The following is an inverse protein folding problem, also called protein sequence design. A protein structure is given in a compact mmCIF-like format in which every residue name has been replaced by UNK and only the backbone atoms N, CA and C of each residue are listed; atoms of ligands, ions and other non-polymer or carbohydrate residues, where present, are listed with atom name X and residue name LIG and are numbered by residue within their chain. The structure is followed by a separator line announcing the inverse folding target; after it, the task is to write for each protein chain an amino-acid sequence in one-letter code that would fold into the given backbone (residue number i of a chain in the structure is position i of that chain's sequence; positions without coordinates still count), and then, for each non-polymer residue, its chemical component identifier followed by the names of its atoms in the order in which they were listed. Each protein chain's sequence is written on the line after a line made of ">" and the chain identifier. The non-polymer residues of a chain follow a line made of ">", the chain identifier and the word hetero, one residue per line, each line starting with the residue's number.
data_IF_674417142100
#
_entry.id   IF_674417142100
#
_cell.length_a   1.000
_cell.length_b   1.000
_cell.length_c   1.000
_cell.angle_alpha   90.00
_cell.angle_beta   90.00
_cell.angle_gamma   90.00
#
_symmetry.space_group_name_H-M   'P 1'
#
loop_
_entity.id
_entity.type
_entity.pdbx_description
1 polymer ?
#
# COMPACT_ATOMS: atom_id res chain seq x y z
N UNK A 1 -18.32 -13.79 55.84
CA UNK A 1 -18.54 -12.79 54.78
C UNK A 1 -18.45 -11.80 54.04
N UNK A 2 -17.33 -11.47 54.06
CA UNK A 2 -17.52 -9.92 53.43
C UNK A 2 -16.89 -9.63 52.21
N UNK A 3 -18.15 -8.81 51.41
CA UNK A 3 -17.65 -8.57 50.08
C UNK A 3 -16.74 -7.41 49.36
N UNK A 4 -15.30 -6.98 49.11
CA UNK A 4 -14.78 -6.00 48.91
C UNK A 4 -14.99 -5.58 47.83
N UNK A 5 -15.47 -4.30 47.25
CA UNK A 5 -15.76 -4.17 46.17
C UNK A 5 -14.46 -3.60 45.03
N UNK A 6 -14.70 -4.21 44.23
CA UNK A 6 -13.62 -3.53 43.24
C UNK A 6 -13.92 -2.44 42.44
N UNK A 7 -13.64 -1.59 42.55
CA UNK A 7 -13.83 0.31 41.75
C UNK A 7 -12.60 -0.04 41.34
N UNK A 8 -12.29 0.14 40.10
CA UNK A 8 -11.15 1.00 39.71
C UNK A 8 -11.37 1.34 38.07
N UNK A 9 -11.73 2.29 38.09
CA UNK A 9 -11.52 3.52 36.91
C UNK A 9 -11.74 2.90 35.33
N UNK A 10 -12.37 3.76 34.14
CA UNK A 10 -12.49 3.31 32.80
C UNK A 10 -11.01 4.17 32.45
N UNK A 11 -10.44 3.34 31.67
CA UNK A 11 -9.19 3.99 30.69
C UNK A 11 -9.61 3.68 29.49
N UNK A 12 -10.43 4.33 29.00
CA UNK A 12 -10.77 4.24 27.47
C UNK A 12 -9.45 4.51 27.10
N UNK A 13 -8.58 3.40 26.57
CA UNK A 13 -7.83 3.57 25.64
C UNK A 13 -7.96 4.35 24.50
N UNK A 14 -8.00 5.90 24.40
CA UNK A 14 -7.35 6.16 23.29
C UNK A 14 -6.17 6.04 22.86
N UNK A 15 -6.23 5.05 21.99
CA UNK A 15 -5.10 4.92 20.92
C UNK A 15 -5.31 5.74 19.64
N UNK A 16 -5.09 6.55 20.23
CA UNK A 16 -4.22 7.75 19.15
C UNK A 16 -2.79 6.63 18.70
N UNK A 17 -3.27 5.85 17.70
CA UNK A 17 -1.49 5.57 17.06
C UNK A 17 -1.21 6.59 15.93
N UNK A 18 -0.69 7.58 16.66
CA UNK A 18 0.16 8.49 15.89
C UNK A 18 1.40 7.45 15.22
N UNK A 19 0.58 7.04 14.00
CA UNK A 19 1.15 6.78 12.36
C UNK A 19 1.75 8.13 11.62
N UNK A 20 2.48 8.45 11.65
CA UNK A 20 3.51 9.61 11.31
C UNK A 20 2.89 9.38 10.18
N UNK A 21 1.85 10.99 10.28
CA UNK A 21 1.52 11.26 8.19
C UNK A 21 2.69 11.49 7.40
N UNK A 22 3.61 10.96 6.50
CA UNK A 22 4.63 11.44 5.40
C UNK A 22 3.08 12.18 4.61
N UNK A 23 2.94 13.61 5.52
CA UNK A 23 2.09 14.81 4.66
C UNK A 23 3.68 15.72 4.40
N UNK A 24 3.37 16.33 3.01
CA UNK A 24 4.65 16.99 2.61
C UNK A 24 4.83 18.60 3.55
N UNK A 25 4.50 18.83 4.37
CA UNK A 25 4.58 19.79 5.04
C UNK A 25 4.69 19.87 6.64
N UNK A 26 5.47 18.60 7.23
CA UNK A 26 5.86 18.73 8.81
C UNK A 26 7.23 19.01 8.53
N UNK A 27 8.04 19.95 9.03
CA UNK A 27 9.77 20.21 8.94
C UNK A 27 10.03 19.17 10.29
N UNK A 28 10.23 17.74 9.53
CA UNK A 28 10.29 16.61 10.96
C UNK A 28 11.96 16.53 10.35
N UNK A 29 12.50 17.06 11.68
CA UNK A 29 13.98 16.36 12.22
C UNK A 29 14.20 14.77 11.86
N UNK A 30 14.15 14.22 10.66
CA UNK A 30 14.24 13.11 9.75
C UNK A 30 15.52 12.40 10.36
N UNK A 31 14.90 11.08 12.27
CA UNK A 31 16.31 10.29 12.51
C UNK A 31 16.13 9.10 11.67
N UNK A 32 14.71 8.77 10.46
CA UNK A 32 15.40 7.56 9.31
C UNK A 32 15.91 7.36 8.49
N UNK A 33 15.90 6.81 7.61
CA UNK A 33 16.87 6.65 6.47
C UNK A 33 16.65 7.88 5.63
N UNK A 34 16.87 8.43 4.93
CA UNK A 34 16.00 9.10 3.41
C UNK A 34 15.98 7.81 2.68
N UNK A 35 14.87 7.97 1.43
CA UNK A 35 14.54 7.32 0.54
C UNK A 35 15.98 7.04 -0.27
N UNK A 36 16.86 7.70 -0.85
CA UNK A 36 18.09 7.04 -1.34
C UNK A 36 18.87 6.48 -0.82
N UNK A 37 19.12 6.47 1.13
CA UNK A 37 19.21 5.68 2.02
C UNK A 37 18.81 4.32 1.96
N UNK A 38 17.65 4.37 2.35
CA UNK A 38 16.69 2.74 1.86
C UNK A 38 16.94 2.17 0.71
N UNK A 39 16.89 2.92 -0.45
CA UNK A 39 17.49 2.37 -2.06
C UNK A 39 18.80 1.75 -1.61
N UNK A 40 19.69 2.46 -1.02
CA UNK A 40 21.09 1.69 -0.90
C UNK A 40 21.19 0.84 -0.42
N UNK A 41 20.53 0.59 1.11
CA UNK A 41 20.37 -0.84 1.72
C UNK A 41 19.27 -1.94 1.09
N UNK A 42 18.62 -1.71 0.70
CA UNK A 42 17.78 -2.86 -0.38
C UNK A 42 18.85 -3.16 -1.55
N UNK A 43 19.63 -2.45 -2.34
CA UNK A 43 20.30 -2.51 -3.69
C UNK A 43 21.90 -3.32 -2.81
N UNK A 44 22.42 -2.80 -1.44
CA UNK A 44 23.19 -3.91 -1.39
C UNK A 44 24.51 -3.32 -1.80
N UNK A 45 24.23 -1.88 -2.86
CA UNK A 45 25.47 -1.42 -3.60
C UNK A 45 26.03 -2.11 -4.43
N UNK A 46 25.59 -3.40 -5.35
CA UNK A 46 26.45 -4.06 -5.94
C UNK A 46 25.32 -4.31 -7.15
N UNK A 47 23.54 -4.26 -6.99
CA UNK A 47 22.69 -4.40 -7.55
C UNK A 47 22.12 -2.83 -8.39
N UNK A 48 22.56 -2.58 -9.52
CA UNK A 48 21.92 -1.57 -10.24
C UNK A 48 20.27 -0.89 -10.05
N UNK A 49 20.37 0.21 -9.77
CA UNK A 49 18.91 0.99 -9.40
C UNK A 49 18.23 0.76 -10.61
N UNK A 50 18.50 -0.22 -12.01
CA UNK A 50 17.61 -0.56 -12.96
C UNK A 50 17.48 -1.49 -13.10
N UNK A 51 17.49 -2.77 -12.23
CA UNK A 51 18.15 -4.18 -12.36
C UNK A 51 16.22 -4.81 -12.85
N UNK A 52 15.92 -5.10 -13.46
CA UNK A 52 14.08 -5.62 -13.87
C UNK A 52 13.54 -6.07 -12.30
N UNK A 53 15.01 -6.95 -11.68
CA UNK A 53 14.31 -7.48 -10.95
C UNK A 53 13.86 -6.68 -9.68
N UNK A 54 14.82 -6.34 -9.54
CA UNK A 54 15.11 -4.98 -8.10
C UNK A 54 13.36 -3.78 -8.43
N UNK A 55 13.51 -3.50 -9.43
CA UNK A 55 12.96 -2.25 -9.75
C UNK A 55 11.85 -2.59 -11.21
N UNK A 56 10.76 -3.31 -10.96
CA UNK A 56 9.96 -3.62 -11.96
C UNK A 56 9.21 -2.83 -12.74
N UNK A 57 9.42 -1.16 -13.20
CA UNK A 57 9.52 -0.31 -13.98
C UNK A 57 10.48 -0.63 -15.07
N UNK A 58 11.46 -1.50 -14.82
CA UNK A 58 12.31 -1.77 -16.25
C UNK A 58 11.94 -3.33 -16.51
N UNK A 59 11.15 -3.98 -15.63
CA UNK A 59 10.99 -5.22 -16.25
C UNK A 59 9.80 -5.49 -17.66
N UNK A 60 10.32 -6.73 -18.21
CA UNK A 60 9.01 -6.77 -19.15
C UNK A 60 8.42 -7.57 -18.59
N UNK A 61 6.91 -7.25 -18.88
CA UNK A 61 5.21 -7.18 -18.74
C UNK A 61 4.61 -8.55 -19.84
N UNK A 62 5.25 -8.95 -20.76
CA UNK A 62 5.02 -9.64 -21.65
C UNK A 62 4.82 -11.12 -20.63
N UNK A 63 3.49 -11.68 -20.77
CA UNK A 63 3.21 -13.37 -20.54
C UNK A 63 2.45 -13.04 -18.94
N UNK A 64 2.51 -11.59 -18.43
CA UNK A 64 2.34 -11.78 -16.89
C UNK A 64 1.13 -11.67 -16.73
N UNK A 65 0.44 -12.61 -15.68
CA UNK A 65 -1.33 -12.29 -15.01
C UNK A 65 -1.66 -11.04 -14.94
N UNK A 66 -2.64 -11.04 -14.95
CA UNK A 66 -3.41 -9.80 -14.60
C UNK A 66 -2.94 -9.26 -13.66
N UNK A 67 -3.20 -7.81 -12.99
CA UNK A 67 -2.57 -7.08 -12.13
C UNK A 67 -3.79 -6.13 -11.79
N UNK A 68 -3.55 -5.84 -10.25
CA UNK A 68 -4.25 -5.19 -9.74
C UNK A 68 -3.67 -4.46 -8.77
N UNK A 69 -3.28 -2.98 -9.19
CA UNK A 69 -2.56 -2.11 -8.32
C UNK A 69 -3.73 -1.12 -7.73
N UNK A 70 -3.23 -1.47 -6.33
CA UNK A 70 -4.13 -0.39 -5.43
C UNK A 70 -2.92 0.71 -5.22
N UNK A 71 -3.35 1.94 -5.05
CA UNK A 71 -2.78 3.14 -4.62
C UNK A 71 -3.98 4.62 -4.37
N UNK A 72 -3.25 5.36 -3.37
CA UNK A 72 -3.86 5.74 -2.77
C UNK A 72 -3.61 7.41 -2.87
N UNK A 73 -4.27 8.19 -3.53
CA UNK A 73 -4.08 9.55 -4.16
C UNK A 73 -3.03 10.73 -3.33
N UNK A 74 -2.88 10.56 -2.31
CA UNK A 74 -1.83 11.23 -1.21
C UNK A 74 -0.89 11.01 -0.99
N UNK A 75 -0.49 9.73 -1.65
CA UNK A 75 0.88 8.91 -1.49
C UNK A 75 2.02 9.59 -2.39
N UNK A 76 3.30 9.19 -1.74
CA UNK A 76 4.58 9.74 -2.95
C UNK A 76 4.99 8.28 -3.81
N UNK A 77 4.41 7.19 -4.18
CA UNK A 77 4.09 6.18 -4.92
C UNK A 77 3.59 6.29 -6.20
N UNK A 78 2.27 7.18 -6.07
CA UNK A 78 1.11 7.53 -7.09
C UNK A 78 2.17 7.40 -8.51
N UNK A 79 2.86 8.04 -8.77
CA UNK A 79 3.44 7.95 -10.00
C UNK A 79 4.24 6.70 -10.67
N UNK A 80 4.37 6.24 -9.70
CA UNK A 80 5.39 4.82 -9.92
C UNK A 80 4.49 3.63 -10.21
N UNK A 81 3.09 3.70 -9.21
CA UNK A 81 1.58 3.22 -9.83
C UNK A 81 1.39 2.90 -11.21
N UNK A 82 1.29 4.38 -11.58
CA UNK A 82 0.48 4.92 -12.85
C UNK A 82 1.53 4.30 -13.83
N UNK A 83 2.86 4.25 -13.80
CA UNK A 83 3.87 4.08 -15.06
C UNK A 83 3.57 2.72 -15.12
N UNK A 84 3.82 1.73 -13.92
CA UNK A 84 3.22 0.35 -13.73
C UNK A 84 1.74 -0.01 -14.78
N UNK A 85 1.25 0.07 -14.10
CA UNK A 85 -0.17 0.32 -15.09
C UNK A 85 0.40 0.74 -16.46
N UNK A 86 0.58 1.39 -16.92
CA UNK A 86 1.06 1.90 -18.28
C UNK A 86 1.86 0.85 -18.99
N UNK A 87 2.75 0.55 -18.35
CA UNK A 87 3.74 -0.55 -19.11
C UNK A 87 3.27 -1.66 -19.15
N UNK A 88 2.22 -2.10 -17.99
CA UNK A 88 1.69 -3.42 -18.16
C UNK A 88 0.74 -3.46 -19.47
N UNK A 89 -0.11 -2.53 -18.92
CA UNK A 89 -0.90 -2.16 -20.46
C UNK A 89 -0.43 -2.20 -22.11
N UNK A 90 0.53 -1.90 -21.85
CA UNK A 90 1.16 -1.68 -23.51
C UNK A 90 1.67 -3.16 -23.40
N UNK A 91 2.40 -4.05 -22.44
CA UNK A 91 2.77 -5.21 -22.91
C UNK A 91 1.74 -6.09 -23.21
N UNK A 92 0.38 -5.77 -23.05
CA UNK A 92 -0.76 -6.86 -23.79
C UNK A 92 -1.38 -7.33 -22.26
N UNK A 93 -0.90 -6.87 -20.66
CA UNK A 93 -1.27 -7.06 -19.68
C UNK A 93 -2.43 -6.54 -19.37
N UNK A 94 -3.05 -7.11 -19.05
CA UNK A 94 -4.76 -7.11 -18.37
C UNK A 94 -4.28 -6.53 -16.86
N UNK A 95 -4.41 -4.87 -16.42
CA UNK A 95 -4.05 -4.33 -15.42
C UNK A 95 -5.48 -3.21 -15.35
N UNK A 96 -5.62 -3.43 -13.83
CA UNK A 96 -6.26 -2.86 -12.71
C UNK A 96 -5.80 -1.55 -12.31
N UNK A 97 -5.67 -0.45 -12.16
CA UNK A 97 -5.38 0.57 -11.40
C UNK A 97 -6.28 0.82 -10.62
N UNK A 98 -6.48 0.93 -9.18
CA UNK A 98 -7.38 1.44 -8.04
C UNK A 98 -7.07 2.76 -7.06
N UNK A 99 -7.10 3.37 -7.85
CA UNK A 99 -6.83 4.70 -7.52
C UNK A 99 -7.71 5.55 -6.62
N UNK A 100 -7.52 5.44 -5.13
CA UNK A 100 -8.61 6.15 -3.97
C UNK A 100 -7.90 7.49 -3.33
N UNK A 101 -9.04 7.98 -3.70
CA UNK A 101 -9.01 10.08 -3.10
C UNK A 101 -8.49 9.94 -2.02
N UNK A 102 -7.80 11.03 -1.56
CA UNK A 102 -7.57 10.95 0.25
C UNK A 102 -6.46 10.19 0.61
N UNK A 103 -6.45 8.60 0.54
CA UNK A 103 -5.84 8.02 1.09
C UNK A 103 -4.17 7.50 0.76
N UNK A 104 -4.16 7.49 1.72
CA UNK A 104 -2.48 7.59 2.23
C UNK A 104 -1.83 5.85 2.17
N UNK A 105 -0.97 6.04 1.83
CA UNK A 105 0.56 4.79 1.60
C UNK A 105 -0.17 3.36 2.52
N UNK A 106 -0.33 2.62 1.56
CA UNK A 106 -1.12 1.00 1.97
C UNK A 106 -2.27 1.27 2.98
N UNK A 107 -3.01 2.09 2.95
CA UNK A 107 -4.56 2.29 3.34
C UNK A 107 -5.11 0.97 3.76
N UNK A 108 -5.06 -0.13 2.53
CA UNK A 108 -6.32 -0.90 2.88
C UNK A 108 -5.42 -2.25 3.95
N UNK A 109 -4.53 -1.57 4.84
CA UNK A 109 -4.08 -2.03 6.24
C UNK A 109 -5.28 -1.66 7.41
N UNK A 110 -5.72 -0.57 7.01
CA UNK A 110 -7.43 -0.33 7.75
C UNK A 110 -8.40 -0.89 8.24
N UNK A 111 -8.47 -1.75 7.24
CA UNK A 111 -9.86 -3.04 6.55
C UNK A 111 -10.34 -2.89 8.19
N UNK A 112 -11.68 -2.81 8.84
CA UNK A 112 -12.54 -2.83 9.79
C UNK A 112 -12.85 -1.05 10.67
N UNK A 113 -11.59 -0.57 10.43
CA UNK A 113 -11.54 1.14 10.79
C UNK A 113 -11.58 2.18 9.98
N UNK A 114 -11.42 1.93 8.42
CA UNK A 114 -12.04 2.78 7.34
C UNK A 114 -12.67 2.59 6.67
N UNK A 115 -13.62 3.00 5.83
CA UNK A 115 -14.41 2.49 5.34
C UNK A 115 -13.89 2.36 3.96
N UNK A 116 -13.30 3.06 3.41
CA UNK A 116 -12.47 3.23 1.97
C UNK A 116 -11.32 2.05 2.09
N UNK A 117 -10.84 1.59 3.23
CA UNK A 117 -9.78 0.36 3.32
C UNK A 117 -11.23 -1.18 2.73
N UNK A 118 -12.26 -0.90 4.14
CA UNK A 118 -13.06 -1.98 3.43
C UNK A 118 -13.85 -1.84 2.03
N UNK A 119 -14.02 -0.90 1.39
CA UNK A 119 -14.50 -1.03 -0.22
C UNK A 119 -13.23 -1.64 -0.99
N UNK A 120 -12.19 -0.91 -1.16
CA UNK A 120 -11.01 -1.50 -1.72
C UNK A 120 -10.93 -3.12 -1.20
N UNK A 121 -10.92 -3.30 -0.14
CA UNK A 121 -10.97 -5.22 -0.12
C UNK A 121 -11.65 -5.68 -0.62
N UNK A 122 -13.19 -5.18 -1.06
CA UNK A 122 -14.77 -5.83 -1.89
C UNK A 122 -13.88 -5.55 -3.34
N UNK A 123 -13.98 -4.23 -3.62
CA UNK A 123 -13.05 -4.12 -5.05
C UNK A 123 -12.18 -5.50 -5.67
N UNK A 124 -11.20 -5.46 -4.65
CA UNK A 124 -10.10 -6.33 -5.18
C UNK A 124 -10.67 -7.79 -5.06
N UNK A 125 -11.33 -8.46 -3.85
CA UNK A 125 -12.29 -9.62 -4.03
C UNK A 125 -12.92 -9.61 -5.17
N UNK A 126 -13.62 -8.54 -5.58
CA UNK A 126 -14.57 -8.99 -6.61
C UNK A 126 -13.83 -8.98 -8.00
N UNK A 127 -12.87 -8.09 -8.38
CA UNK A 127 -11.75 -7.83 -9.26
C UNK A 127 -11.31 -9.56 -9.48
N UNK A 128 -10.67 -10.28 -8.08
CA UNK A 128 -9.97 -11.23 -8.02
C UNK A 128 -11.15 -12.77 -8.28
N UNK A 129 -12.02 -12.44 -8.21
CA UNK A 129 -13.30 -13.26 -8.13
C UNK A 129 -13.96 -13.61 -9.43
N UNK A 130 -14.22 -12.30 -10.34
CA UNK A 130 -14.47 -11.97 -11.99
C UNK A 130 -13.86 -12.90 -12.59
N UNK A 131 -12.23 -13.61 -12.38
CA UNK A 131 -11.83 -14.58 -13.07
C UNK A 131 -11.99 -15.91 -12.94
N UNK A 132 -12.74 -16.32 -11.74
CA UNK A 132 -12.55 -17.67 -10.96
C UNK A 132 -14.23 -18.16 -11.95
N UNK A 133 -14.57 -17.74 -12.63
CA UNK A 133 -15.39 -18.49 -13.57
C UNK A 133 -14.09 -19.33 -15.04
N UNK A 134 -13.50 -20.32 -14.40
CA UNK A 134 -12.94 -21.28 -14.84
C UNK A 134 -13.27 -22.50 -14.75
N UNK A 135 -14.29 -22.40 -15.97
CA UNK A 135 -14.49 -23.90 -16.95
C UNK A 135 -14.16 -25.27 -15.72
N UNK A 136 -15.89 -25.70 -16.17
CA UNK A 136 -15.69 -27.42 -16.00
C UNK A 136 -16.35 -27.78 -14.72
#
# INVERSE_FOLDING_TARGET
>A
MGHTQYNNHKSKMNLTSTFTTLTRDTPETHAGPSGPELVAMFLGGITPADDPLANPLYADFAGFPRLYINVGSGEALLDDARRLHERALAAGVDSTLSQVAGMQHVFPILAGRATEADEELKRLAQWFSGRRRLTG
#
